data_IF_394382318916
#
_entry.id   IF_394382318916
#
_cell.length_a   1.000
_cell.length_b   1.000
_cell.length_c   1.000
_cell.angle_alpha   90.00
_cell.angle_beta   90.00
_cell.angle_gamma   90.00
#
_symmetry.space_group_name_H-M   'P 1'
#
loop_
_entity.id
_entity.type
_entity.pdbx_description
1 polymer ?
#
# COMPACT_ATOMS: atom_id res chain seq x y z
N UNK A 1 18.70 13.56 -2.03
CA UNK A 1 19.40 12.10 -1.31
C UNK A 1 18.61 11.22 -2.48
N UNK A 2 19.33 10.58 -3.46
CA UNK A 2 18.74 9.47 -4.54
C UNK A 2 17.88 8.05 -3.27
N UNK A 3 16.61 8.18 -2.97
CA UNK A 3 15.51 7.46 -2.37
C UNK A 3 16.32 5.77 -2.51
N UNK A 4 17.09 5.12 -1.98
CA UNK A 4 17.65 3.69 -2.17
C UNK A 4 16.53 2.72 -2.29
N UNK A 5 14.85 2.20 -3.08
CA UNK A 5 14.01 1.75 -2.50
C UNK A 5 14.30 0.20 -2.66
N UNK A 6 15.35 -0.33 -3.35
CA UNK A 6 15.76 -1.85 -3.98
C UNK A 6 16.80 -1.99 -2.28
N UNK A 7 16.94 -1.82 -1.84
CA UNK A 7 18.13 -1.56 -0.56
C UNK A 7 17.19 -1.82 0.76
N UNK A 8 16.10 -0.71 0.61
CA UNK A 8 14.58 -1.06 1.90
C UNK A 8 13.72 -2.34 2.27
N UNK A 9 13.66 -3.05 0.70
CA UNK A 9 13.57 -4.14 0.14
C UNK A 9 12.73 -5.22 1.51
N UNK A 10 14.17 -5.85 1.67
CA UNK A 10 14.43 -6.97 2.92
C UNK A 10 14.34 -6.49 3.74
N UNK A 11 14.72 -5.25 4.49
CA UNK A 11 14.49 -5.29 6.01
C UNK A 11 12.60 -4.55 6.07
N UNK A 12 12.02 -4.24 4.98
CA UNK A 12 10.39 -4.06 4.72
C UNK A 12 9.98 -5.18 5.06
N UNK A 13 10.59 -6.33 4.67
CA UNK A 13 9.90 -7.77 4.61
C UNK A 13 10.11 -8.74 6.04
N UNK A 14 11.07 -8.26 6.63
CA UNK A 14 11.20 -8.36 7.49
C UNK A 14 10.36 -7.95 8.50
N UNK A 15 10.27 -7.25 8.70
CA UNK A 15 9.28 -5.65 9.25
C UNK A 15 8.37 -6.68 9.24
N UNK A 16 7.44 -6.69 7.56
CA UNK A 16 5.94 -7.00 7.80
C UNK A 16 5.97 -8.81 8.24
N UNK A 17 6.56 -9.50 8.21
CA UNK A 17 6.73 -11.00 8.47
C UNK A 17 6.88 -11.02 9.67
N UNK A 18 7.26 -10.42 10.89
CA UNK A 18 7.20 -9.87 12.16
C UNK A 18 6.19 -9.51 12.71
N UNK A 19 5.99 -8.10 11.84
CA UNK A 19 4.51 -7.79 12.53
C UNK A 19 3.08 -8.37 12.22
N UNK A 20 3.50 -9.42 11.12
CA UNK A 20 2.46 -10.32 10.91
C UNK A 20 2.12 -11.41 11.91
N UNK A 21 3.33 -12.12 12.78
CA UNK A 21 3.28 -13.24 13.71
C UNK A 21 2.80 -12.07 14.87
N UNK A 22 2.74 -10.87 15.23
CA UNK A 22 2.64 -10.43 16.47
C UNK A 22 0.98 -10.29 16.94
N UNK A 23 0.65 -9.29 15.43
CA UNK A 23 -0.66 -8.78 15.28
C UNK A 23 -1.42 -9.38 14.18
N UNK A 24 -2.72 -9.38 14.09
CA UNK A 24 -3.64 -10.13 12.94
C UNK A 24 -3.44 -9.15 11.58
N UNK A 25 -3.59 -10.14 10.70
CA UNK A 25 -3.68 -9.71 9.19
C UNK A 25 -3.67 -8.11 8.56
N UNK A 26 -4.84 -8.01 9.55
CA UNK A 26 -6.08 -6.65 9.27
C UNK A 26 -5.53 -5.33 10.64
N UNK A 27 -4.00 -5.11 11.10
CA UNK A 27 -3.79 -4.72 12.02
C UNK A 27 -3.47 -3.41 11.45
N UNK A 28 -3.64 -1.91 11.93
CA UNK A 28 -2.99 -0.94 11.06
C UNK A 28 -1.55 -0.96 10.58
N UNK A 29 -0.82 -1.46 11.70
CA UNK A 29 0.69 -1.54 11.49
C UNK A 29 1.04 -2.76 10.52
N UNK A 30 0.70 -3.97 10.20
CA UNK A 30 0.62 -4.45 9.41
C UNK A 30 0.25 -4.27 7.53
N UNK A 31 -1.26 -3.52 7.67
CA UNK A 31 -1.45 -3.14 6.91
C UNK A 31 -0.24 -2.02 6.03
N UNK A 32 -0.30 -0.89 6.93
CA UNK A 32 1.19 -0.28 6.84
C UNK A 32 2.34 -0.63 6.39
N UNK A 33 2.66 -1.65 6.98
CA UNK A 33 4.35 -2.14 6.29
C UNK A 33 3.67 -3.08 5.03
N UNK A 34 2.72 -4.01 5.06
CA UNK A 34 2.44 -4.14 3.60
C UNK A 34 2.28 -3.43 2.26
N UNK A 35 1.27 -2.32 2.60
CA UNK A 35 1.39 -1.33 1.63
C UNK A 35 2.78 -0.49 1.20
N UNK A 36 3.81 -0.21 2.46
CA UNK A 36 4.56 0.56 2.14
C UNK A 36 6.01 -0.69 1.07
N UNK A 37 6.18 -2.40 1.65
CA UNK A 37 6.41 -3.28 0.61
C UNK A 37 6.62 -3.21 -0.75
N UNK A 38 4.58 -3.20 -0.81
CA UNK A 38 4.39 -2.77 -2.19
C UNK A 38 4.90 -1.81 -3.02
N UNK A 39 4.91 -0.95 -1.98
CA UNK A 39 4.84 0.43 -3.11
C UNK A 39 6.56 0.19 -3.27
N UNK A 40 7.51 0.05 -2.73
CA UNK A 40 8.99 0.08 -2.50
C UNK A 40 9.34 -0.77 -3.86
N UNK A 41 8.64 -1.65 -3.65
CA UNK A 41 8.81 -3.26 -4.96
C UNK A 41 8.15 -2.62 -6.27
N UNK A 42 7.42 -2.08 -5.92
CA UNK A 42 6.93 -0.84 -7.50
C UNK A 42 7.95 -0.36 -7.71
N UNK A 43 8.36 0.74 -7.09
CA UNK A 43 9.20 1.77 -7.56
C UNK A 43 10.88 1.28 -7.87
N UNK A 44 11.26 -0.37 -7.39
CA UNK A 44 12.64 -0.77 -7.75
C UNK A 44 12.34 -1.77 -8.68
N UNK A 45 10.97 -1.91 -9.61
CA UNK A 45 10.66 -2.44 -10.20
C UNK A 45 11.06 -4.29 -10.59
N UNK A 46 10.49 -4.74 -9.09
CA UNK A 46 10.99 -6.13 -8.84
C UNK A 46 9.45 -6.97 -9.58
N UNK A 47 9.72 -8.14 -10.23
CA UNK A 47 8.94 -9.36 -10.56
C UNK A 47 7.94 -9.59 -9.40
N UNK A 48 7.94 -9.99 -8.23
CA UNK A 48 7.34 -10.43 -7.37
C UNK A 48 6.61 -9.64 -6.73
N UNK A 49 6.54 -8.52 -6.96
CA UNK A 49 5.71 -6.86 -6.37
C UNK A 49 4.21 -7.51 -6.50
N UNK A 50 3.54 -8.67 -7.44
CA UNK A 50 2.45 -8.90 -7.69
C UNK A 50 2.00 -9.76 -6.57
N UNK A 51 2.90 -10.06 -6.08
CA UNK A 51 1.86 -11.23 -4.60
C UNK A 51 1.93 -10.18 -3.64
N UNK A 52 2.49 -9.75 -3.37
CA UNK A 52 2.01 -8.68 -2.02
C UNK A 52 1.47 -7.63 -2.15
N UNK A 53 1.00 -7.40 -3.50
CA UNK A 53 -0.12 -6.41 -3.85
C UNK A 53 -1.34 -7.15 -4.09
N UNK A 54 -1.60 -8.37 -4.28
CA UNK A 54 -2.40 -9.59 -4.30
C UNK A 54 -3.10 -9.45 -2.72
N UNK A 55 -1.72 -10.07 -1.90
CA UNK A 55 -1.82 -10.56 -0.53
C UNK A 55 -2.41 -8.78 0.62
N UNK A 56 -2.11 -7.08 -0.45
CA UNK A 56 -2.71 -6.18 0.14
C UNK A 56 -3.77 -6.36 0.14
N UNK A 57 -4.67 -6.33 -1.39
CA UNK A 57 -6.24 -6.27 -1.50
C UNK A 57 -6.99 -6.83 -0.80
N UNK A 58 -6.51 -8.27 -0.97
CA UNK A 58 -7.20 -9.44 -0.45
C UNK A 58 -7.45 -8.91 1.35
N UNK A 59 -6.53 -8.17 2.01
CA UNK A 59 -6.88 -8.25 3.46
C UNK A 59 -7.73 -6.75 3.70
N UNK A 60 -7.44 -6.07 2.66
CA UNK A 60 -8.24 -4.15 2.65
C UNK A 60 -9.56 -4.70 2.47
N UNK A 61 -9.74 -5.63 1.71
CA UNK A 61 -11.77 -6.21 1.36
C UNK A 61 -12.21 -6.40 2.85
N UNK A 62 -12.05 -7.08 3.64
CA UNK A 62 -12.47 -6.57 5.05
C UNK A 62 -12.09 -5.87 5.89
N UNK A 63 -11.86 -4.62 5.55
CA UNK A 63 -11.53 -3.53 6.50
C UNK A 63 -12.14 -2.69 6.47
N UNK A 64 -13.40 -2.10 7.61
CA UNK A 64 -14.16 -0.98 7.76
C UNK A 64 -14.14 0.10 8.25
N UNK A 65 -12.56 0.05 8.96
CA UNK A 65 -11.36 0.82 9.73
C UNK A 65 -11.23 1.95 8.71
N UNK A 66 -11.59 3.38 8.97
CA UNK A 66 -11.23 4.46 8.36
C UNK A 66 -9.96 5.15 8.20
N UNK A 67 -9.42 5.06 9.07
CA UNK A 67 -7.76 5.01 9.45
C UNK A 67 -7.00 4.35 8.32
N UNK A 68 -7.38 3.13 8.27
CA UNK A 68 -6.70 2.14 7.35
C UNK A 68 -7.23 1.91 6.44
N UNK A 69 -8.29 2.43 5.84
CA UNK A 69 -8.88 2.80 4.42
C UNK A 69 -8.16 4.04 3.49
N UNK A 70 -7.33 4.77 4.00
CA UNK A 70 -6.82 5.84 3.49
C UNK A 70 -5.65 5.13 2.66
N UNK A 71 -5.46 4.26 2.65
CA UNK A 71 -4.09 3.67 1.36
C UNK A 71 -4.92 2.67 0.66
N UNK A 72 -6.30 2.30 0.65
CA UNK A 72 -6.78 1.54 0.04
C UNK A 72 -6.92 2.13 -1.42
N UNK A 73 -7.55 3.00 -1.42
CA UNK A 73 -7.57 3.83 -2.81
C UNK A 73 -6.29 4.12 -3.97
N UNK A 74 -5.40 4.60 -3.26
CA UNK A 74 -3.69 4.49 -3.58
C UNK A 74 -3.54 2.67 -3.76
N UNK A 75 -3.76 1.54 -3.42
CA UNK A 75 -3.29 0.86 -3.29
C UNK A 75 -4.18 0.29 -4.76
N UNK A 76 -5.57 0.12 -4.27
CA UNK A 76 -6.50 -0.39 -5.93
C UNK A 76 -5.68 0.25 -6.95
N UNK A 77 -5.47 1.82 -6.96
CA UNK A 77 -4.87 2.43 -7.98
C UNK A 77 -3.51 1.84 -8.70
N UNK A 78 -2.49 0.96 -8.01
CA UNK A 78 -1.48 0.85 -8.21
C UNK A 78 -1.97 -0.66 -8.41
N UNK A 79 -2.64 -1.71 -8.08
CA UNK A 79 -2.97 -2.63 -8.12
C UNK A 79 -3.91 -3.14 -9.55
N UNK A 80 -4.57 -1.70 -10.48
CA UNK A 80 -4.79 -1.71 -11.50
C UNK A 80 -3.88 -1.73 -12.81
N UNK A 81 -2.61 -1.27 -12.74
CA UNK A 81 -1.60 -1.52 -13.22
C UNK A 81 -0.50 -2.23 -12.97
N UNK A 82 -0.46 -3.22 -11.83
CA UNK A 82 0.20 -4.42 -11.67
C UNK A 82 -0.21 -5.70 -12.07
N UNK A 83 -1.40 -6.10 -11.56
CA UNK A 83 -1.97 -7.16 -11.51
C UNK A 83 -3.21 -7.35 -12.61
N UNK A 84 -2.74 -8.88 -13.29
CA UNK A 84 -3.62 -9.53 -14.00
C UNK A 84 -5.40 -8.80 -13.25
N UNK A 85 -6.52 -9.12 -14.36
CA UNK A 85 -7.91 -8.67 -13.80
C UNK A 85 -7.92 -7.44 -13.45
N UNK A 86 -7.78 -6.53 -13.95
CA UNK A 86 -7.41 -4.87 -13.49
C UNK A 86 -9.09 -4.53 -13.37
N UNK A 87 -10.55 -4.83 -14.80
CA UNK A 87 -11.73 -4.67 -14.89
C UNK A 87 -12.10 -4.61 -13.32
N UNK A 88 -12.05 -5.79 -12.27
CA UNK A 88 -12.63 -6.09 -11.07
C UNK A 88 -11.90 -5.04 -10.42
N UNK A 89 -11.05 -4.73 -10.13
CA UNK A 89 -10.28 -3.56 -9.19
C UNK A 89 -10.37 -2.42 -9.98
N UNK A 90 -11.12 -2.27 -11.21
CA UNK A 90 -11.24 -0.25 -11.66
C UNK A 90 -12.93 -0.33 -11.47
N UNK A 91 -13.91 -1.40 -11.41
CA UNK A 91 -15.12 -1.71 -10.63
C UNK A 91 -15.20 -1.43 -9.79
N UNK A 92 -14.52 -1.48 -8.59
CA UNK A 92 -14.12 -1.39 -7.26
C UNK A 92 -14.04 -0.12 -6.84
N UNK A 93 -12.97 0.63 -7.87
CA UNK A 93 -12.57 2.19 -7.96
C UNK A 93 -13.96 3.10 -7.84
N UNK A 94 -14.74 2.34 -9.05
CA UNK A 94 -16.26 3.07 -9.40
C UNK A 94 -17.15 3.04 -8.63
N UNK A 95 -17.06 2.07 -7.84
CA UNK A 95 -18.38 1.69 -6.44
C UNK A 95 -17.90 2.77 -5.85
N UNK A 96 -16.50 2.79 -5.18
CA UNK A 96 -16.00 3.39 -4.09
C UNK A 96 -16.33 5.00 -4.51
N UNK A 97 -15.92 5.69 -5.81
CA UNK A 97 -16.38 6.78 -6.16
C UNK A 97 -18.25 7.12 -6.39
N UNK A 98 -18.87 6.10 -6.67
CA UNK A 98 -20.24 6.69 -6.49
C UNK A 98 -20.89 6.46 -4.97
N UNK A 99 -19.70 5.93 -4.11
CA UNK A 99 -20.17 6.16 -2.70
C UNK A 99 -19.88 7.31 -2.27
N UNK A 100 -19.55 8.13 -2.71
CA UNK A 100 -18.88 9.24 -2.01
C UNK A 100 -17.38 9.17 -1.87
N UNK A 101 -16.60 8.21 -1.84
CA UNK A 101 -15.32 8.35 -1.63
C UNK A 101 -14.44 9.07 -2.44
N UNK A 102 -13.19 9.95 -2.10
CA UNK A 102 -12.46 10.67 -3.12
C UNK A 102 -11.36 9.35 -3.97
N UNK A 103 -11.70 8.76 -4.90
CA UNK A 103 -10.77 8.26 -5.80
C UNK A 103 -9.81 8.81 -6.71
N UNK A 104 -10.29 10.20 -7.26
CA UNK A 104 -9.53 10.90 -8.08
C UNK A 104 -8.88 11.32 -7.25
N UNK A 105 -7.66 12.52 -7.70
CA UNK A 105 -6.55 12.95 -7.08
C UNK A 105 -5.71 12.69 -5.99
N UNK A 106 -6.28 11.23 -5.58
CA UNK A 106 -5.49 10.42 -4.68
C UNK A 106 -3.62 10.40 -5.20
N UNK A 107 -2.64 10.62 -3.63
CA UNK A 107 -1.22 10.10 -4.26
C UNK A 107 -1.08 9.01 -4.21
N UNK A 108 -0.03 8.83 -5.13
CA UNK A 108 0.54 7.46 -5.16
C UNK A 108 0.42 6.77 -3.73
N UNK A 109 0.65 5.29 -3.82
CA UNK A 109 0.58 4.24 -2.22
C UNK A 109 1.70 4.86 -2.00
N UNK A 110 3.41 5.45 -2.32
CA UNK A 110 4.48 5.32 -1.70
C UNK A 110 4.28 6.51 -1.25
N UNK A 111 3.48 7.43 -1.69
CA UNK A 111 3.50 9.34 -0.74
C UNK A 111 2.67 9.04 -0.07
N UNK A 112 1.76 8.30 -0.28
CA UNK A 112 0.34 8.21 0.85
C UNK A 112 1.09 7.84 2.08
N UNK A 113 2.01 6.49 2.06
CA UNK A 113 2.38 5.78 3.28
C UNK A 113 3.65 6.34 3.92
N UNK A 114 4.40 6.83 3.05
CA UNK A 114 5.79 8.27 3.23
C UNK A 114 4.65 9.36 4.11
N UNK A 115 3.58 9.97 3.94
CA UNK A 115 2.94 10.93 4.63
C UNK A 115 3.13 10.68 5.94
N UNK A 116 3.19 9.41 6.33
CA UNK A 116 2.63 9.39 8.03
C UNK A 116 4.05 9.17 8.58
N UNK A 117 5.48 9.41 7.78
CA UNK A 117 6.19 9.07 8.80
C UNK A 117 6.76 10.90 8.47
N UNK A 118 7.52 11.21 9.78
CA UNK A 118 7.65 12.43 10.12
C UNK A 118 8.89 12.71 9.02
N UNK A 119 8.91 14.22 8.09
CA UNK A 119 10.06 14.70 7.65
C UNK A 119 10.52 14.84 8.53
N UNK A 120 12.31 14.19 7.97
CA UNK A 120 13.48 14.63 8.53
C UNK A 120 13.90 15.97 8.23
N UNK A 121 13.07 16.83 8.18
CA UNK A 121 13.15 18.65 7.84
C UNK A 121 13.48 19.13 9.00
N UNK A 122 14.40 18.66 9.68
CA UNK A 122 14.51 19.83 11.43
C UNK A 122 15.77 19.38 11.85
N UNK A 123 17.29 19.60 11.49
CA UNK A 123 18.04 19.77 11.77
C UNK A 123 18.72 20.97 11.00
N UNK A 124 18.22 22.20 11.60
CA UNK A 124 19.29 23.38 11.74
C UNK A 124 20.95 23.17 12.41
#
# INVERSE_FOLDING_TARGET
GEKNYSAAIAPLEMIFRLLNKLFTNRHPLVLRALCLLVACCDAAGVVWTQKYAETAVTRYEAVSDADSLRYYVPLLQLCVRLLPGAEALQERLSSMKRRGMKVVGCPPLLDAVLADFPSTSGQT
#
